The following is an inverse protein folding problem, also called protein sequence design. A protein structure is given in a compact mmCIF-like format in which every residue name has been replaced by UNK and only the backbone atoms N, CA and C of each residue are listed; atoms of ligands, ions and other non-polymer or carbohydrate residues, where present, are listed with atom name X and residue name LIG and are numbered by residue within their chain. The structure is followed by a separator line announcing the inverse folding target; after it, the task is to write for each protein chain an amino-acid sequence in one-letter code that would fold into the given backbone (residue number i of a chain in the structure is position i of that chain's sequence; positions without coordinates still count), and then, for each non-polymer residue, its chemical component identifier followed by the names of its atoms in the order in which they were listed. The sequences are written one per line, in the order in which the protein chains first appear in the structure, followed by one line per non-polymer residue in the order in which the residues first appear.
data_IF_504629261470
#
_entry.id   IF_504629261470
#
_cell.length_a   1.000
_cell.length_b   1.000
_cell.length_c   1.000
_cell.angle_alpha   90.00
_cell.angle_beta   90.00
_cell.angle_gamma   90.00
#
_symmetry.space_group_name_H-M   'P 1'
#
loop_
_entity.id
_entity.type
_entity.pdbx_description
1 polymer ?
#
# COMPACT_ATOMS: atom_id res chain seq x y z
N UNK A 1 -0.80 26.42 13.81
CA UNK A 1 -0.65 26.34 12.95
C UNK A 1 0.87 25.30 12.14
N UNK A 2 2.04 26.08 13.11
CA UNK A 2 3.41 25.69 13.11
C UNK A 2 3.62 24.16 13.58
N UNK A 3 2.53 23.42 14.53
CA UNK A 3 3.12 22.28 14.79
C UNK A 3 2.48 21.17 14.12
N UNK A 4 1.41 21.49 13.10
CA UNK A 4 0.32 21.08 12.30
C UNK A 4 1.45 20.23 11.16
N UNK A 5 1.89 21.10 10.12
CA UNK A 5 2.49 21.20 9.58
C UNK A 5 4.49 20.05 9.67
N UNK A 6 4.52 20.87 10.85
CA UNK A 6 5.38 19.71 11.38
C UNK A 6 5.61 17.99 11.39
N UNK A 7 3.88 18.14 12.14
CA UNK A 7 3.39 17.05 12.09
C UNK A 7 3.36 16.27 10.78
N UNK A 8 2.60 16.81 10.14
CA UNK A 8 2.47 16.45 8.63
C UNK A 8 3.52 16.26 8.18
N UNK A 9 4.65 16.92 8.17
CA UNK A 9 5.88 16.47 7.59
C UNK A 9 6.78 15.42 8.08
N UNK A 10 6.39 15.06 9.33
CA UNK A 10 7.00 13.93 9.91
C UNK A 10 6.11 12.63 9.23
N UNK A 11 4.73 12.68 8.74
CA UNK A 11 3.90 11.59 7.89
C UNK A 11 4.69 11.38 6.61
N UNK A 12 4.93 12.64 5.65
CA UNK A 12 5.29 12.61 4.74
C UNK A 12 6.77 12.36 4.83
N UNK A 13 7.70 12.22 5.51
CA UNK A 13 9.08 12.05 5.42
C UNK A 13 8.70 10.23 6.05
N UNK A 14 7.95 9.81 6.54
CA UNK A 14 7.79 8.35 6.79
C UNK A 14 8.09 7.31 5.31
N UNK A 15 6.97 7.88 4.84
CA UNK A 15 6.23 7.05 3.52
C UNK A 15 6.70 7.74 2.40
N UNK A 16 7.63 8.71 2.20
CA UNK A 16 7.92 9.59 1.31
C UNK A 16 8.36 8.97 0.12
N UNK A 17 9.05 7.78 -0.07
CA UNK A 17 9.18 7.18 -1.37
C UNK A 17 7.66 6.77 -2.57
N UNK A 18 6.95 6.53 -1.64
CA UNK A 18 5.38 6.02 -2.31
C UNK A 18 4.74 7.65 -2.52
N UNK A 19 5.47 8.62 -2.51
CA UNK A 19 4.29 10.01 -2.64
C UNK A 19 5.53 10.52 -3.75
N UNK A 20 6.59 10.84 -3.49
CA UNK A 20 7.74 11.38 -4.78
C UNK A 20 8.01 10.88 -5.50
N UNK A 21 8.30 11.25 -6.63
CA UNK A 21 8.41 10.68 -7.93
C UNK A 21 7.63 9.10 -8.17
N UNK A 22 6.57 9.25 -8.17
CA UNK A 22 5.90 7.60 -8.51
C UNK A 22 4.51 8.25 -9.30
N UNK A 23 3.85 6.88 -9.96
CA UNK A 23 2.94 7.00 -11.02
C UNK A 23 1.34 6.78 -10.40
N UNK A 24 0.47 6.72 -10.53
CA UNK A 24 -0.34 6.08 -10.13
C UNK A 24 -0.70 4.34 -10.39
N UNK A 25 -1.33 3.79 -9.21
CA UNK A 25 -1.18 2.09 -9.70
C UNK A 25 -1.95 1.75 -11.04
N UNK A 26 -1.61 0.72 -11.54
CA UNK A 26 -2.05 0.44 -12.84
C UNK A 26 -3.07 -1.22 -12.19
N UNK A 27 -2.21 -1.66 -11.01
CA UNK A 27 -2.81 -3.12 -10.12
C UNK A 27 -4.29 -2.51 -9.72
N UNK A 28 -4.32 -1.49 -8.52
CA UNK A 28 -5.66 -1.15 -8.16
C UNK A 28 -5.96 0.51 -8.22
N UNK A 29 -6.86 0.79 -9.43
CA UNK A 29 -6.88 2.00 -9.46
C UNK A 29 -8.14 2.31 -9.32
N UNK A 30 -8.03 3.64 -8.68
CA UNK A 30 -8.86 4.58 -7.73
C UNK A 30 -9.87 5.14 -8.68
N UNK A 31 -10.88 5.02 -8.42
CA UNK A 31 -11.69 5.39 -9.96
C UNK A 31 -12.06 7.16 -9.32
N UNK A 32 -12.27 7.78 -10.29
CA UNK A 32 -12.60 9.69 -10.11
C UNK A 32 -13.90 9.47 -9.44
N UNK A 33 -13.91 10.40 -8.71
CA UNK A 33 -14.85 10.95 -7.54
C UNK A 33 -14.50 10.12 -6.42
N UNK A 34 -13.73 9.23 -5.90
CA UNK A 34 -14.09 8.35 -5.07
C UNK A 34 -13.47 9.04 -4.10
N UNK A 35 -14.05 9.24 -2.72
CA UNK A 35 -13.98 9.54 -1.66
C UNK A 35 -13.43 8.44 -0.73
N UNK A 36 -12.83 9.21 0.90
CA UNK A 36 -12.28 8.15 1.82
C UNK A 36 -13.12 7.24 2.51
N UNK A 37 -14.60 7.55 2.33
CA UNK A 37 -15.03 6.63 3.17
C UNK A 37 -15.96 5.77 1.91
N UNK A 38 -15.99 5.78 0.63
CA UNK A 38 -16.15 4.79 -0.92
C UNK A 38 -14.76 3.75 -0.88
N UNK A 39 -13.73 3.90 -0.20
CA UNK A 39 -12.58 3.51 -1.10
C UNK A 39 -13.09 1.83 -1.05
N UNK A 40 -12.44 1.24 -2.11
CA UNK A 40 -12.82 0.10 -1.97
C UNK A 40 -11.69 -0.94 -1.19
N UNK A 41 -11.60 -1.78 -0.60
CA UNK A 41 -10.78 -2.24 0.46
C UNK A 41 -10.18 -1.11 1.33
N UNK A 42 -10.56 -0.16 1.77
CA UNK A 42 -9.99 0.84 2.14
C UNK A 42 -8.59 1.45 1.59
N UNK A 43 -8.19 1.17 0.82
CA UNK A 43 -6.82 1.55 0.02
C UNK A 43 -6.87 2.68 -1.26
N UNK A 44 -5.81 3.62 -1.58
CA UNK A 44 -5.29 3.80 -2.81
C UNK A 44 -3.94 3.24 -2.90
N UNK A 45 -3.02 3.44 -3.94
CA UNK A 45 -2.17 2.69 -4.80
C UNK A 45 -1.30 3.55 -5.71
N UNK A 46 -0.01 3.37 -5.37
CA UNK A 46 0.97 4.05 -6.49
C UNK A 46 1.88 3.17 -6.85
N UNK A 47 2.60 3.27 -7.67
CA UNK A 47 3.93 2.86 -7.77
C UNK A 47 5.27 3.64 -8.41
N UNK A 48 6.59 2.66 -8.33
CA UNK A 48 7.58 3.01 -8.81
C UNK A 48 7.48 3.53 -10.11
N UNK A 49 8.51 4.71 -10.85
CA UNK A 49 8.41 5.24 -12.05
C UNK A 49 8.72 4.04 -12.99
N UNK A 50 9.84 2.84 -12.79
CA UNK A 50 10.45 1.77 -12.93
C UNK A 50 9.33 0.40 -12.90
N UNK A 51 8.27 0.41 -12.57
CA UNK A 51 7.07 -0.01 -12.05
C UNK A 51 7.88 -1.62 -11.70
N UNK A 52 8.93 -1.56 -10.84
CA UNK A 52 9.62 -2.65 -9.73
C UNK A 52 8.54 -2.53 -8.66
N UNK A 53 8.04 -2.01 -8.05
CA UNK A 53 7.41 -1.42 -6.75
C UNK A 53 5.50 -1.26 -7.28
N UNK A 54 5.39 -1.58 -5.90
CA UNK A 54 3.55 -1.00 -5.69
C UNK A 54 3.73 -0.86 -4.88
N UNK A 55 2.86 0.41 -3.99
CA UNK A 55 2.66 0.90 -3.16
C UNK A 55 1.47 1.24 -2.77
N UNK A 56 0.89 0.24 -1.09
CA UNK A 56 -1.05 0.08 -0.86
C UNK A 56 -0.48 0.86 0.24
N UNK A 57 -1.14 2.35 0.38
CA UNK A 57 -1.87 3.21 0.95
C UNK A 57 -3.23 2.57 2.24
N UNK A 58 -2.89 2.23 3.24
CA UNK A 58 -4.14 1.92 4.03
C UNK A 58 -4.59 2.79 4.54
N UNK A 59 -5.64 3.55 4.33
CA UNK A 59 -6.55 4.41 4.82
C UNK A 59 -8.13 4.22 5.69
N UNK A 60 -8.46 3.00 5.25
CA UNK A 60 -9.80 2.33 6.12
C UNK A 60 -8.95 1.01 6.51
N UNK A 61 -8.11 0.85 7.57
CA UNK A 61 -7.78 -0.36 7.66
C UNK A 61 -8.87 -1.44 8.22
N UNK A 62 -8.58 -2.71 8.23
CA UNK A 62 -9.22 -3.72 8.81
C UNK A 62 -9.06 -3.92 9.88
N UNK A 63 -9.97 -4.24 10.94
CA UNK A 63 -10.05 -4.58 12.17
C UNK A 63 -9.23 -6.05 12.60
N UNK A 64 -8.51 -6.86 11.93
CA UNK A 64 -7.59 -7.62 12.37
C UNK A 64 -6.27 -7.43 11.61
N UNK A 65 -5.90 -8.89 11.71
CA UNK A 65 -4.11 -8.58 10.73
C UNK A 65 -3.68 -8.60 9.38
N UNK A 66 -5.25 -9.19 8.47
CA UNK A 66 -4.93 -9.61 7.42
C UNK A 66 -6.03 -8.18 6.29
N UNK A 67 -5.49 -7.43 5.53
CA UNK A 67 -5.99 -7.12 4.24
C UNK A 67 -6.10 -7.87 3.00
N UNK A 68 -7.04 -7.62 2.30
CA UNK A 68 -7.54 -8.65 1.49
C UNK A 68 -7.28 -7.49 0.55
N UNK A 69 -7.29 -7.90 -1.30
CA UNK A 69 -6.86 -6.79 -1.63
C UNK A 69 -7.53 -7.71 -3.20
N UNK A 70 -8.20 -7.51 -3.95
CA UNK A 70 -8.80 -8.03 -5.49
C UNK A 70 -7.12 -8.76 -6.28
N UNK A 71 -7.32 -9.49 -7.40
CA UNK A 71 -6.58 -9.70 -8.35
C UNK A 71 -5.84 -8.28 -8.84
N UNK A 72 -4.59 -8.46 -9.23
CA UNK A 72 -4.11 -7.00 -9.97
C UNK A 72 -4.39 -6.83 -11.03
N UNK A 73 -5.15 -5.69 -11.50
CA UNK A 73 -5.92 -5.62 -12.68
C UNK A 73 -4.70 -5.99 -14.29
N UNK A 74 -3.71 -5.13 -13.86
CA UNK A 74 -2.40 -5.35 -14.83
C UNK A 74 -2.16 -6.79 -14.63
N UNK A 75 -2.37 -8.01 -13.40
CA UNK A 75 -1.77 -9.21 -13.66
C UNK A 75 -0.40 -9.19 -13.01
N UNK A 76 -0.12 -8.45 -12.22
CA UNK A 76 1.03 -8.26 -11.78
C UNK A 76 1.21 -9.55 -10.43
N UNK A 77 2.48 -9.53 -10.33
CA UNK A 77 2.58 -10.50 -8.92
C UNK A 77 3.49 -10.35 -7.83
N UNK A 78 2.95 -10.20 -6.72
CA UNK A 78 4.35 -9.42 -5.69
C UNK A 78 5.02 -10.85 -4.61
N UNK A 79 6.12 -10.17 -4.35
CA UNK A 79 6.86 -11.91 -3.77
C UNK A 79 7.14 -11.06 -2.33
N UNK A 80 7.55 -10.24 -2.32
CA UNK A 80 7.42 -9.41 -0.81
C UNK A 80 6.88 -8.06 -0.72
N UNK A 81 6.45 -8.06 0.33
CA UNK A 81 6.06 -6.60 1.28
C UNK A 81 6.43 -6.12 2.87
N UNK A 82 6.63 -5.13 2.68
CA UNK A 82 7.44 -4.19 4.24
C UNK A 82 6.67 -3.03 4.51
N UNK A 83 6.03 -2.30 5.57
CA UNK A 83 5.46 -1.99 6.38
C UNK A 83 6.48 -0.65 6.40
N UNK A 84 6.27 0.53 5.78
CA UNK A 84 7.49 1.63 5.46
C UNK A 84 7.61 2.39 6.41
N UNK A 85 6.88 2.32 7.37
CA UNK A 85 7.20 3.10 8.79
C UNK A 85 7.96 2.84 9.84
N UNK A 86 7.91 1.50 10.00
CA UNK A 86 8.70 0.62 10.90
C UNK A 86 10.00 -0.63 9.92
N UNK A 87 9.65 -0.69 8.72
CA UNK A 87 10.62 -1.76 8.00
C UNK A 87 9.96 -2.86 8.06
N UNK A 88 9.40 -3.40 8.86
CA UNK A 88 8.71 -5.12 9.59
C UNK A 88 8.23 -5.29 7.93
N UNK A 89 8.45 -6.60 7.29
CA UNK A 89 7.75 -7.62 6.67
C UNK A 89 6.44 -7.98 7.08
N UNK A 90 5.40 -7.88 5.74
CA UNK A 90 4.41 -8.50 5.99
C UNK A 90 4.38 -9.60 5.09
N UNK A 91 3.16 -10.70 5.35
CA UNK A 91 3.41 -11.80 4.62
C UNK A 91 2.40 -11.53 3.18
N UNK A 92 3.07 -11.89 1.99
CA UNK A 92 2.05 -11.67 1.10
C UNK A 92 1.38 -13.06 0.67
N UNK A 93 0.18 -13.53 0.23
CA UNK A 93 0.19 -14.69 -0.44
C UNK A 93 -1.21 -14.28 -1.77
N UNK A 94 -0.64 -14.53 -2.99
CA UNK A 94 -1.65 -14.17 -3.96
C UNK A 94 -1.91 -15.55 -4.77
N UNK A 95 -3.38 -15.23 -5.36
CA UNK A 95 -4.13 -16.22 -5.73
C UNK A 95 -4.38 -15.38 -7.33
N UNK A 96 -5.47 -16.47 -7.75
CA UNK A 96 -6.00 -15.81 -9.08
C UNK A 96 -7.67 -15.06 -8.94
N UNK A 97 -7.90 -14.88 -7.30
CA UNK A 97 -9.04 -14.52 -6.59
C UNK A 97 -8.05 -13.24 -5.99
N UNK A 98 -6.72 -12.93 -5.77
CA UNK A 98 -6.64 -11.73 -5.28
C UNK A 98 -5.20 -12.30 -4.41
N UNK A 99 -5.07 -10.75 -3.57
CA UNK A 99 -3.86 -10.58 -2.68
C UNK A 99 -3.91 -10.47 -1.40
N UNK A 100 -3.07 -11.48 -0.63
CA UNK A 100 -3.53 -11.03 1.00
C UNK A 100 -2.21 -10.78 1.75
N UNK A 101 -2.41 -9.69 2.47
CA UNK A 101 -1.43 -9.15 3.21
C UNK A 101 -1.94 -9.17 4.29
N UNK A 102 -0.53 -9.70 5.50
CA UNK A 102 -0.67 -10.05 6.70
C UNK A 102 0.23 -9.70 7.46
N UNK A 103 0.09 -8.78 8.00
CA UNK A 103 1.24 -7.77 9.16
C UNK A 103 1.35 -9.05 10.64
N UNK A 104 2.53 -8.61 11.45
CA UNK A 104 2.74 -9.21 12.46
C UNK A 104 1.64 -8.64 13.31
N UNK A 105 1.35 -9.45 14.50
CA UNK A 105 0.41 -9.20 15.57
C UNK A 105 0.88 -8.61 16.38
N UNK A 106 2.14 -7.80 16.49
CA UNK A 106 2.78 -6.97 16.93
C UNK A 106 2.63 -5.47 16.75
N UNK A 107 2.69 -5.45 15.00
CA UNK A 107 2.10 -4.26 14.34
C UNK A 107 0.62 -3.82 14.12
N UNK A 108 0.58 -2.57 13.86
CA UNK A 108 -0.38 -1.68 14.24
C UNK A 108 -0.88 -1.49 12.70
N UNK A 109 -2.46 -1.37 12.05
CA UNK A 109 -2.66 -0.75 11.17
C UNK A 109 -2.85 0.53 11.58
N UNK A 110 -2.50 2.06 10.89
CA UNK A 110 -2.66 3.15 11.23
C UNK A 110 -2.84 4.26 9.83
N UNK A 111 -4.13 4.70 9.98
CA UNK A 111 -5.29 5.18 8.51
C UNK A 111 -3.81 6.18 8.36
N UNK A 112 -2.85 7.01 8.92
CA UNK A 112 -2.14 7.95 8.97
C UNK A 112 -1.01 7.77 8.05
N UNK A 113 -0.11 6.24 8.60
CA UNK A 113 0.75 6.15 8.25
C UNK A 113 1.65 4.79 8.02
N UNK A 114 0.18 3.80 7.75
CA UNK A 114 0.39 2.77 6.77
C UNK A 114 0.28 2.31 5.65
N UNK A 115 1.94 2.36 5.17
CA UNK A 115 1.98 2.32 3.44
C UNK A 115 2.84 0.81 3.56
N UNK A 116 2.40 -0.24 2.59
CA UNK A 116 2.62 -1.25 2.29
C UNK A 116 3.43 -1.28 1.31
N UNK A 117 5.29 -1.23 1.28
CA UNK A 117 6.16 -1.66 -0.07
C UNK A 117 5.91 -3.08 -0.57
N UNK A 118 5.69 -3.44 -1.69
CA UNK A 118 5.28 -4.54 -2.16
C UNK A 118 6.18 -4.73 -3.46
N UNK A 119 6.82 -5.60 -3.42
CA UNK A 119 7.64 -6.27 -5.20
C UNK A 119 7.49 -6.81 -5.82
N UNK A 120 7.34 -6.50 -7.00
CA UNK A 120 6.71 -6.93 -8.29
C UNK A 120 7.80 -8.25 -8.78
N UNK A 121 7.08 -9.24 -9.04
CA UNK A 121 8.10 -10.79 -9.33
C UNK A 121 8.85 -9.92 -10.93
N UNK A 122 10.11 -10.05 -11.24
CA UNK A 122 10.54 -9.92 -12.29
C UNK A 122 10.22 -11.04 -13.16
N UNK A 123 9.76 -12.55 -12.54
CA UNK A 123 9.25 -13.50 -13.52
C UNK A 123 8.77 -13.32 -14.60
N UNK A 124 9.09 -13.19 -15.67
CA UNK A 124 8.43 -13.28 -17.09
C UNK A 124 7.72 -14.62 -17.18
N UNK A 125 6.56 -14.61 -17.43
CA UNK A 125 5.64 -15.51 -17.54
C UNK A 125 5.76 -16.08 -18.98
#
# INVERSE_FOLDING_TARGET
MKTGLIKLGGYINAVGVSLKNVYSSTSYVSESGTTLNSLANGIVATKSIDDTVEYIHILNPPSGDVLYLPAPRDGKQFINGTILSNGHAVTISQNISGVTITKSVTDVWSSLDTVIRMEVSSATI
#
